data_IF_782640720055
#
_entry.id   IF_782640720055
#
_cell.length_a   1.000
_cell.length_b   1.000
_cell.length_c   1.000
_cell.angle_alpha   90.00
_cell.angle_beta   90.00
_cell.angle_gamma   90.00
#
_symmetry.space_group_name_H-M   'P 1'
#
loop_
_entity.id
_entity.type
_entity.pdbx_description
1 polymer ?
#
# COMPACT_ATOMS: atom_id res chain seq x y z
N UNK A 1 12.71 -15.42 -3.89
CA UNK A 1 11.73 -15.18 -4.61
C UNK A 1 11.11 -13.91 -3.97
N UNK A 2 10.67 -13.30 -4.75
CA UNK A 2 11.06 -11.44 -4.92
C UNK A 2 9.34 -11.29 -5.19
N UNK A 3 8.49 -10.11 -4.54
CA UNK A 3 7.29 -9.51 -4.56
C UNK A 3 7.61 -8.25 -4.19
N UNK A 4 7.37 -7.49 -5.29
CA UNK A 4 6.86 -5.97 -5.18
C UNK A 4 5.61 -5.15 -4.74
N UNK A 5 5.66 -4.79 -3.73
CA UNK A 5 5.02 -4.53 -2.97
C UNK A 5 4.14 -3.01 -2.85
N UNK A 6 4.69 -1.83 -3.27
CA UNK A 6 4.35 -0.73 -3.42
C UNK A 6 4.73 -0.19 -4.63
N UNK A 7 4.18 -0.59 -6.18
CA UNK A 7 4.38 0.18 -6.89
C UNK A 7 3.36 1.06 -7.74
N UNK A 8 3.81 2.28 -8.56
CA UNK A 8 2.57 3.38 -8.90
C UNK A 8 3.07 3.27 -10.27
N UNK A 9 1.44 3.20 -10.82
CA UNK A 9 1.11 3.49 -12.10
C UNK A 9 0.85 4.98 -12.69
N UNK A 10 1.06 4.95 -13.65
CA UNK A 10 0.58 6.61 -14.54
C UNK A 10 -0.47 7.04 -13.76
N UNK A 11 -2.03 6.29 -12.93
CA UNK A 11 -2.73 7.08 -12.01
C UNK A 11 -2.19 7.25 -10.85
N UNK A 12 -0.76 6.79 -10.27
CA UNK A 12 -0.40 7.97 -9.46
C UNK A 12 -0.63 9.57 -10.21
N UNK A 13 -1.41 10.39 -9.95
CA UNK A 13 -1.49 11.71 -10.85
C UNK A 13 -0.14 12.09 -10.05
N UNK A 14 0.46 13.13 -11.38
CA UNK A 14 1.40 13.79 -10.74
C UNK A 14 3.26 13.38 -10.50
N UNK A 15 3.29 11.86 -10.11
CA UNK A 15 4.53 11.36 -10.06
C UNK A 15 4.15 9.92 -10.89
N UNK A 16 3.57 8.64 -11.46
CA UNK A 16 3.32 7.69 -11.45
C UNK A 16 4.07 7.72 -12.71
N UNK A 17 4.46 7.26 -13.85
CA UNK A 17 5.08 7.62 -15.37
C UNK A 17 4.29 6.10 -15.83
N UNK A 18 4.16 5.23 -15.49
CA UNK A 18 4.61 3.96 -16.05
C UNK A 18 3.44 3.00 -16.30
N UNK A 19 2.78 2.52 -17.15
CA UNK A 19 1.36 1.70 -17.57
C UNK A 19 1.27 0.34 -16.87
N UNK A 20 -0.07 -0.03 -16.45
CA UNK A 20 0.07 -0.87 -15.64
C UNK A 20 0.56 -2.35 -16.49
N UNK A 21 0.26 -2.37 -17.86
CA UNK A 21 0.98 -3.73 -18.34
C UNK A 21 2.17 -3.53 -18.16
N UNK A 22 3.43 -2.46 -18.81
CA UNK A 22 4.87 -2.27 -18.58
C UNK A 22 5.19 -2.70 -17.29
N UNK A 23 4.45 -2.15 -15.84
CA UNK A 23 4.55 -3.00 -15.02
C UNK A 23 4.80 -4.23 -14.46
N UNK A 24 3.56 -5.35 -15.46
CA UNK A 24 3.38 -6.39 -15.22
C UNK A 24 4.19 -7.27 -15.91
N UNK A 25 4.92 -6.49 -17.28
CA UNK A 25 5.80 -6.90 -18.11
C UNK A 25 7.19 -6.96 -17.81
N UNK A 26 7.36 -6.03 -16.75
CA UNK A 26 8.91 -6.14 -16.18
C UNK A 26 8.83 -6.80 -14.75
N UNK A 27 7.70 -6.78 -14.44
CA UNK A 27 7.98 -7.97 -13.28
C UNK A 27 7.86 -8.93 -13.33
N UNK A 28 7.34 -9.95 -14.81
CA UNK A 28 7.83 -10.77 -15.10
C UNK A 28 9.07 -10.95 -15.47
N UNK A 29 9.78 -9.91 -16.48
CA UNK A 29 11.32 -10.23 -16.95
C UNK A 29 12.17 -10.26 -15.75
N UNK A 30 11.80 -9.41 -14.85
CA UNK A 30 12.53 -9.88 -13.09
C UNK A 30 12.39 -11.17 -12.37
N UNK A 31 11.40 -12.01 -12.54
CA UNK A 31 11.10 -13.40 -11.74
C UNK A 31 10.58 -12.71 -11.00
N UNK A 32 9.85 -11.61 -10.61
CA UNK A 32 8.94 -11.23 -9.32
C UNK A 32 7.66 -12.82 -9.40
N UNK A 33 7.27 -13.08 -8.15
CA UNK A 33 6.33 -13.94 -7.50
C UNK A 33 5.13 -13.29 -7.59
N UNK A 34 5.17 -11.89 -7.45
CA UNK A 34 3.93 -11.19 -6.88
C UNK A 34 4.28 -10.02 -7.34
N UNK A 35 3.06 -9.22 -7.23
CA UNK A 35 3.15 -7.63 -7.86
C UNK A 35 2.00 -6.90 -7.21
N UNK A 36 2.16 -5.44 -6.40
CA UNK A 36 0.68 -4.70 -5.94
C UNK A 36 1.43 -3.50 -7.01
N UNK A 37 0.30 -2.99 -7.59
CA UNK A 37 0.36 -1.69 -8.04
C UNK A 37 -0.94 -0.81 -6.86
N UNK A 38 0.07 0.36 -6.20
CA UNK A 38 -0.62 0.70 -5.34
C UNK A 38 -0.80 1.78 -5.60
N UNK A 39 -1.70 2.49 -6.72
CA UNK A 39 -1.45 3.83 -6.62
C UNK A 39 -2.28 4.43 -5.64
N UNK A 40 -1.77 6.01 -5.40
CA UNK A 40 -2.06 7.17 -4.71
C UNK A 40 -3.26 7.59 -5.09
N UNK A 41 -4.01 7.27 -3.24
CA UNK A 41 -5.42 7.77 -3.05
C UNK A 41 -6.47 7.14 -4.34
N UNK A 42 -6.35 5.86 -4.78
CA UNK A 42 -7.09 5.30 -6.00
C UNK A 42 -7.02 3.63 -6.05
N UNK A 43 -7.77 3.33 -6.59
CA UNK A 43 -7.47 2.13 -7.80
C UNK A 43 -7.72 1.86 -9.11
N UNK A 44 -7.50 3.28 -9.99
CA UNK A 44 -8.41 3.54 -10.95
C UNK A 44 -7.39 2.13 -12.24
N UNK A 45 -6.31 2.08 -11.85
CA UNK A 45 -5.73 1.10 -12.81
C UNK A 45 -5.91 -0.32 -12.09
N UNK A 46 -6.56 -1.05 -11.46
CA UNK A 46 -6.71 -2.20 -10.41
C UNK A 46 -7.18 -3.15 -11.76
N UNK A 47 -8.50 -2.92 -12.28
CA UNK A 47 -9.31 -3.91 -13.40
C UNK A 47 -8.16 -4.39 -14.39
N UNK A 48 -6.71 -3.33 -15.01
CA UNK A 48 -6.49 -3.57 -15.96
C UNK A 48 -4.72 -4.00 -15.63
N UNK A 49 -4.45 -3.87 -14.20
CA UNK A 49 -2.86 -4.70 -13.15
C UNK A 49 -3.45 -5.80 -13.32
N UNK A 50 -4.59 -5.96 -12.76
CA UNK A 50 -5.62 -7.84 -12.67
C UNK A 50 -5.15 -8.19 -14.36
N UNK A 51 -5.96 -7.99 -15.61
CA UNK A 51 -5.63 -8.91 -16.57
C UNK A 51 -3.88 -8.83 -16.94
N UNK A 52 -3.85 -7.65 -16.83
CA UNK A 52 -2.11 -7.85 -17.53
C UNK A 52 -1.37 -8.58 -16.42
N UNK A 53 -1.88 -8.42 -15.24
CA UNK A 53 -1.02 -9.46 -14.53
C UNK A 53 -1.25 -10.61 -14.57
N UNK A 54 -2.49 -10.89 -14.92
CA UNK A 54 -2.26 -12.66 -15.65
C UNK A 54 -2.29 -13.01 -17.07
N UNK A 55 -2.13 -12.34 -17.71
CA UNK A 55 -1.69 -12.19 -19.25
C UNK A 55 0.03 -12.88 -19.36
N UNK A 56 0.68 -11.75 -17.88
CA UNK A 56 1.85 -11.89 -17.99
C UNK A 56 2.74 -12.94 -16.95
N UNK A 57 1.55 -13.84 -16.94
CA UNK A 57 1.74 -15.06 -15.78
C UNK A 57 2.20 -14.49 -13.94
N UNK A 58 2.49 -13.08 -13.65
CA UNK A 58 2.49 -12.84 -12.19
C UNK A 58 1.27 -12.58 -11.48
N UNK A 59 1.70 -13.06 -10.18
CA UNK A 59 0.30 -13.40 -9.44
C UNK A 59 -0.22 -11.68 -8.67
N UNK A 60 -1.18 -10.96 -9.11
CA UNK A 60 -1.46 -9.72 -8.60
C UNK A 60 -1.90 -9.48 -7.33
N UNK A 61 -1.14 -8.17 -6.41
CA UNK A 61 -1.95 -8.34 -5.27
C UNK A 61 -2.66 -6.81 -4.90
N UNK A 62 -4.15 -6.90 -4.76
CA UNK A 62 -4.59 -5.64 -4.62
C UNK A 62 -4.61 -4.47 -3.57
N UNK A 63 -3.82 -3.08 -4.03
CA UNK A 63 -3.82 -2.49 -2.80
C UNK A 63 -4.12 -1.18 -3.26
N UNK A 64 -3.59 -0.15 -2.64
CA UNK A 64 -3.61 1.61 -2.83
C UNK A 64 -2.54 1.69 -1.57
N UNK A 65 -1.88 3.07 -1.86
CA UNK A 65 -1.30 4.01 -1.41
C UNK A 65 -2.34 5.03 -0.52
N UNK A 66 -2.44 5.65 0.76
CA UNK A 66 -3.58 6.02 1.06
C UNK A 66 -2.69 7.09 1.69
N UNK A 67 -2.92 8.50 1.41
CA UNK A 67 -2.71 9.70 1.73
C UNK A 67 -3.23 10.90 3.18
N UNK A 68 -2.35 11.15 3.84
CA UNK A 68 -3.30 12.49 4.75
C UNK A 68 -2.15 13.33 4.73
N UNK A 69 -2.00 14.67 5.22
CA UNK A 69 -1.15 15.47 5.31
C UNK A 69 -0.21 15.13 5.98
N UNK A 70 1.03 14.84 5.08
CA UNK A 70 2.48 14.55 5.92
C UNK A 70 2.43 13.35 6.57
N UNK A 71 1.61 12.27 5.66
CA UNK A 71 1.39 11.09 6.22
C UNK A 71 1.00 10.12 5.15
N UNK A 72 1.63 8.64 4.89
CA UNK A 72 1.19 7.99 3.94
C UNK A 72 1.12 6.58 4.72
N UNK A 73 0.33 5.46 3.71
CA UNK A 73 0.38 4.05 4.00
C UNK A 73 -0.18 3.53 3.13
N UNK A 74 1.16 2.25 2.83
CA UNK A 74 0.19 1.43 2.08
C UNK A 74 -0.37 0.26 2.29
N UNK A 75 -1.63 -0.16 1.75
CA UNK A 75 -2.58 -0.82 1.90
C UNK A 75 -2.44 -2.01 1.26
N UNK A 76 -2.78 -3.20 1.86
CA UNK A 76 -2.52 -4.58 0.70
C UNK A 76 -3.98 -5.22 1.17
N UNK A 77 -4.34 -5.84 0.35
CA UNK A 77 -5.98 -6.16 0.08
C UNK A 77 -5.72 -7.89 0.64
N UNK A 78 -6.13 -8.25 1.98
CA UNK A 78 -5.94 -10.14 2.12
C UNK A 78 -7.47 -11.14 1.58
N UNK A 79 -8.48 -9.87 1.84
CA UNK A 79 -9.77 -10.69 1.82
C UNK A 79 -10.87 -9.95 1.60
N UNK A 80 -12.19 -10.02 1.08
CA UNK A 80 -13.49 -9.12 0.63
C UNK A 80 -13.73 -8.38 2.17
N UNK A 81 -13.47 -8.47 3.19
CA UNK A 81 -13.55 -7.54 3.73
C UNK A 81 -12.43 -6.03 3.90
N UNK A 82 -11.41 -6.70 3.84
CA UNK A 82 -10.27 -5.57 3.18
C UNK A 82 -10.59 -4.97 2.22
N UNK A 83 -11.18 -5.57 0.46
CA UNK A 83 -11.40 -5.09 -0.07
C UNK A 83 -11.82 -3.74 -0.04
N UNK A 84 -13.30 -4.02 0.69
CA UNK A 84 -14.46 -3.38 1.25
C UNK A 84 -14.44 -1.89 2.04
N UNK A 85 -13.28 -2.42 2.88
CA UNK A 85 -12.32 -1.42 3.65
C UNK A 85 -11.56 -0.34 2.58
N UNK A 86 -10.83 -0.94 1.90
CA UNK A 86 -9.99 -0.04 1.20
C UNK A 86 -11.01 0.96 0.05
N UNK A 87 -12.15 0.16 -0.07
CA UNK A 87 -12.72 0.71 -0.98
C UNK A 87 -13.52 2.37 -0.35
N UNK A 88 -13.61 2.15 1.14
CA UNK A 88 -14.17 3.16 1.96
C UNK A 88 -13.37 3.77 2.42
N UNK A 89 -12.04 3.58 2.38
CA UNK A 89 -10.76 4.49 3.01
C UNK A 89 -10.81 5.25 1.47
N UNK A 90 -10.29 5.52 0.92
CA UNK A 90 -10.37 5.93 -0.78
C UNK A 90 -11.23 6.98 -0.35
N UNK A 91 -12.88 6.44 -0.61
CA UNK A 91 -13.68 7.45 -0.86
C UNK A 91 -13.68 8.20 0.29
N UNK A 92 -13.80 7.88 1.85
CA UNK A 92 -13.42 8.98 2.51
C UNK A 92 -12.38 10.16 2.22
N UNK A 93 -11.23 9.15 2.24
CA UNK A 93 -10.25 10.23 1.86
C UNK A 93 -10.67 11.54 0.50
N UNK A 94 -11.09 10.99 -0.39
CA UNK A 94 -11.30 11.59 -1.28
C UNK A 94 -12.77 12.80 -1.09
N UNK A 95 -13.73 12.49 -0.34
CA UNK A 95 -14.80 12.96 0.26
C UNK A 95 -14.44 14.43 1.17
N UNK A 96 -13.27 13.80 2.07
CA UNK A 96 -12.84 15.01 2.96
C UNK A 96 -11.74 15.27 2.95
N UNK A 97 -11.22 16.66 3.11
CA UNK A 97 -10.37 17.17 3.29
C UNK A 97 -9.85 17.50 4.39
N UNK A 98 -10.31 17.07 5.89
CA UNK A 98 -9.93 16.35 6.86
C UNK A 98 -9.77 15.39 7.68
N UNK A 99 -9.61 14.66 6.41
CA UNK A 99 -8.82 13.14 6.46
C UNK A 99 -7.69 12.39 6.93
N UNK A 100 -7.90 11.84 8.08
CA UNK A 100 -6.75 11.81 9.12
C UNK A 100 -6.66 9.92 9.09
N UNK A 101 -5.39 9.07 8.31
CA UNK A 101 -4.82 8.12 8.65
C UNK A 101 -5.21 7.59 9.98
N UNK A 102 -4.71 8.05 10.82
CA UNK A 102 -4.66 7.50 12.33
C UNK A 102 -6.32 7.46 12.60
N UNK A 103 -7.13 8.13 12.45
CA UNK A 103 -8.31 7.84 12.78
C UNK A 103 -9.35 7.15 12.13
N UNK A 104 -9.01 6.60 10.77
CA UNK A 104 -10.07 6.05 10.15
C UNK A 104 -9.33 4.74 9.96
N UNK A 105 -8.00 4.40 10.25
CA UNK A 105 -7.19 2.84 10.04
C UNK A 105 -8.06 1.98 11.06
N UNK A 106 -7.75 2.37 12.26
CA UNK A 106 -8.11 1.57 13.79
C UNK A 106 -9.98 1.34 13.41
N UNK A 107 -10.62 1.43 12.99
CA UNK A 107 -12.03 1.58 12.68
C UNK A 107 -12.55 0.42 11.13
N UNK A 108 -11.06 0.61 9.98
CA UNK A 108 -11.76 0.29 9.01
C UNK A 108 -10.29 -0.49 8.28
N UNK A 109 -9.56 -1.48 9.50
CA UNK A 109 -8.27 -2.14 9.32
C UNK A 109 -8.56 -3.75 8.95
N UNK A 110 -9.91 -4.23 9.39
CA UNK A 110 -9.82 -5.55 8.99
C UNK A 110 -9.40 -5.89 7.65
N UNK A 111 -8.84 -7.32 7.55
CA UNK A 111 -8.29 -7.93 6.09
C UNK A 111 -7.62 -6.88 5.20
N UNK A 112 -6.69 -6.09 5.85
CA UNK A 112 -5.66 -4.87 5.29
C UNK A 112 -4.99 -5.44 5.81
N UNK A 113 -3.35 -5.56 4.75
CA UNK A 113 -1.82 -5.30 5.72
C UNK A 113 -1.46 -4.04 5.42
N UNK A 114 -0.77 -3.37 6.70
CA UNK A 114 -0.26 -1.86 6.45
C UNK A 114 0.37 -1.77 6.64
N UNK A 115 1.64 -0.77 5.72
CA UNK A 115 2.91 -0.78 5.55
C UNK A 115 3.33 1.05 5.81
N UNK A 116 3.82 1.04 6.24
CA UNK A 116 4.06 2.70 6.70
C UNK A 116 6.11 2.67 6.99
N UNK A 117 6.21 3.89 6.16
CA UNK A 117 7.79 4.76 6.47
C UNK A 117 7.82 5.16 7.37
N UNK A 118 6.96 5.62 7.96
CA UNK A 118 6.17 6.60 9.17
C UNK A 118 6.75 6.17 10.81
N UNK A 119 7.82 6.64 11.71
CA UNK A 119 7.63 6.34 12.59
C UNK A 119 6.46 6.48 13.81
N UNK A 120 6.02 8.00 13.47
CA UNK A 120 4.93 8.34 14.05
C UNK A 120 3.99 7.53 14.00
N UNK A 121 3.47 7.25 12.30
CA UNK A 121 2.33 6.41 12.17
C UNK A 121 2.58 4.70 12.70
N UNK A 122 4.06 4.53 12.82
CA UNK A 122 4.03 3.02 13.74
C UNK A 122 3.72 3.03 14.97
N UNK A 123 4.33 3.82 15.63
CA UNK A 123 4.15 4.25 16.62
C UNK A 123 2.49 4.45 17.01
N UNK A 124 1.52 5.08 16.50
CA UNK A 124 0.04 5.14 16.81
C UNK A 124 -0.56 4.13 16.22
N UNK A 125 -0.45 3.40 15.07
CA UNK A 125 -0.86 1.93 15.10
C UNK A 125 -0.91 0.89 15.39
N UNK A 126 0.32 1.12 16.06
CA UNK A 126 0.69 -0.11 17.15
C UNK A 126 -0.34 -1.10 18.34
N UNK A 127 -0.72 -2.34 18.37
CA UNK A 127 -1.67 -2.66 18.93
C UNK A 127 -3.00 -2.43 18.99
N UNK A 128 -3.50 -1.35 17.71
CA UNK A 128 -5.01 -0.49 17.22
C UNK A 128 -5.28 -1.45 15.83
N UNK A 129 -4.24 -1.85 15.11
CA UNK A 129 -4.82 -2.68 13.85
C UNK A 129 -3.70 -3.90 13.39
N UNK A 130 -4.46 -4.71 13.17
CA UNK A 130 -4.62 -6.33 13.25
C UNK A 130 -2.96 -6.70 12.23
N UNK A 131 -2.50 -6.19 11.30
CA UNK A 131 -1.68 -6.15 10.51
C UNK A 131 -0.48 -4.96 9.93
N UNK A 132 0.06 -4.40 10.79
CA UNK A 132 1.61 -3.64 10.92
C UNK A 132 2.84 -3.95 10.84
N UNK A 133 2.95 -3.17 9.24
CA UNK A 133 4.77 -3.66 8.98
C UNK A 133 5.26 -1.71 8.72
N UNK A 134 6.33 -2.13 8.53
CA UNK A 134 7.80 -1.12 8.65
C UNK A 134 7.85 -1.62 7.24
N UNK A 135 7.73 0.25 6.40
CA UNK A 135 8.38 -0.03 5.32
C UNK A 135 9.67 0.63 5.06
N UNK A 136 10.48 -0.25 4.78
CA UNK A 136 12.18 0.53 4.38
C UNK A 136 12.11 1.30 3.44
N UNK A 137 12.07 2.64 2.80
CA UNK A 137 12.38 3.04 1.64
C UNK A 137 13.29 4.26 1.51
N UNK A 138 14.02 4.72 0.59
CA UNK A 138 15.56 4.72 0.29
C UNK A 138 15.32 6.60 1.45
N UNK A 139 14.37 7.10 1.19
CA UNK A 139 14.07 8.41 1.73
C UNK A 139 13.93 8.51 3.48
N UNK A 140 13.09 6.98 3.71
CA UNK A 140 12.66 7.31 5.05
C UNK A 140 13.92 7.62 6.01
N UNK A 141 13.49 7.80 7.74
CA UNK A 141 14.76 8.04 8.49
C UNK A 141 15.10 5.94 8.76
N UNK A 142 15.48 5.64 8.14
CA UNK A 142 15.43 3.84 8.57
C UNK A 142 16.39 3.60 9.40
N UNK A 143 17.48 4.32 10.26
CA UNK A 143 17.72 3.91 11.35
C UNK A 143 16.86 3.81 12.71
N UNK A 144 15.97 5.00 12.39
CA UNK A 144 15.10 5.31 13.75
C UNK A 144 13.62 4.24 13.94
N UNK A 145 13.61 4.31 12.02
CA UNK A 145 12.54 3.04 12.06
C UNK A 145 12.79 1.84 12.14
N UNK A 146 13.74 1.04 11.93
CA UNK A 146 14.48 0.14 12.68
C UNK A 146 14.46 -0.18 13.85
N UNK A 147 14.88 0.74 14.25
CA UNK A 147 15.01 0.79 15.97
C UNK A 147 13.73 0.89 16.46
N UNK A 148 12.83 1.40 16.24
CA UNK A 148 11.70 1.59 16.47
C UNK A 148 10.53 0.56 16.29
N UNK A 149 10.65 -0.15 15.30
CA UNK A 149 10.23 -1.61 14.56
C UNK A 149 10.43 -2.70 15.79
N UNK A 150 11.46 -2.52 15.76
CA UNK A 150 12.48 -3.81 17.21
C UNK A 150 12.35 -3.30 17.98
N UNK A 151 11.49 -2.54 18.91
CA UNK A 151 11.35 -2.10 19.95
C UNK A 151 9.80 -2.23 20.24
N UNK A 152 8.54 -2.82 18.93
CA UNK A 152 8.02 -2.70 19.07
C UNK A 152 7.48 -3.78 18.34
N UNK A 153 8.61 -4.88 18.33
CA UNK A 153 7.81 -5.99 17.70
C UNK A 153 7.23 -6.35 16.59
N UNK A 154 7.06 -5.32 15.78
CA UNK A 154 6.95 -5.29 14.44
C UNK A 154 7.68 -5.64 12.86
N UNK A 155 7.62 -5.86 12.08
CA UNK A 155 8.12 -7.05 11.36
C UNK A 155 8.59 -5.41 9.81
#
# INVERSE_FOLDING_TARGET
MYAALNIHSYYSIGWGTTSPEIICQTARDFNCSALAITDTDNIYGLIFGLDYAKTFGVRAIVGAELTSPGRRVTLLVRDRAGYSNLCHLITQRKQDFSFSIEKALPERSDGLVIMTDSVVLLKYLHGKVPHLYAELIRAAPVVELLRTARTMDIK
#
